data_IF_500121216486
#
_entry.id   IF_500121216486
#
_cell.length_a   1.000
_cell.length_b   1.000
_cell.length_c   1.000
_cell.angle_alpha   90.00
_cell.angle_beta   90.00
_cell.angle_gamma   90.00
#
_symmetry.space_group_name_H-M   'P 1'
#
loop_
_entity.id
_entity.type
_entity.pdbx_description
1 polymer ?
#
# COMPACT_ATOMS: atom_id res chain seq x y z
N UNK A 1 34.98 -2.59 -6.70
CA UNK A 1 33.53 -1.46 -6.19
C UNK A 1 32.84 -2.67 -5.84
N UNK A 2 31.94 -2.86 -4.45
CA UNK A 2 31.10 -3.29 -4.35
C UNK A 2 30.11 -2.66 -3.98
N UNK A 3 29.28 -2.06 -5.53
CA UNK A 3 28.60 -1.10 -5.10
C UNK A 3 27.05 -2.20 -4.04
N UNK A 4 26.66 -0.88 -3.42
CA UNK A 4 25.54 -2.14 -2.49
C UNK A 4 23.72 -2.01 -2.96
N UNK A 5 24.37 -2.45 -4.24
CA UNK A 5 23.06 -2.46 -5.37
C UNK A 5 22.34 -3.83 -4.65
N UNK A 6 22.52 -4.74 -4.88
CA UNK A 6 22.11 -5.94 -3.89
C UNK A 6 21.39 -5.86 -3.02
N UNK A 7 21.72 -4.74 -1.55
CA UNK A 7 20.80 -4.27 -0.23
C UNK A 7 19.24 -2.81 -0.85
N UNK A 8 19.53 -2.10 -2.05
CA UNK A 8 18.83 -1.01 -2.46
C UNK A 8 17.84 -2.16 -3.09
N UNK A 9 18.12 -3.32 -3.87
CA UNK A 9 17.13 -3.99 -5.19
C UNK A 9 16.52 -4.64 -4.08
N UNK A 10 17.00 -5.31 -2.65
CA UNK A 10 16.38 -6.24 -1.82
C UNK A 10 15.41 -5.10 -1.26
N UNK A 11 15.45 -3.93 -0.53
CA UNK A 11 14.11 -2.85 -0.29
C UNK A 11 13.65 -2.75 -1.30
N UNK A 12 14.08 -2.27 -2.27
CA UNK A 12 12.80 -2.02 -3.48
C UNK A 12 11.88 -2.55 -3.67
N UNK A 13 12.14 -4.04 -3.77
CA UNK A 13 11.63 -5.25 -3.57
C UNK A 13 10.50 -5.59 -2.61
N UNK A 14 10.93 -4.99 -0.93
CA UNK A 14 10.05 -5.02 -0.41
C UNK A 14 9.35 -4.22 -0.26
N UNK A 15 9.67 -2.93 -0.49
CA UNK A 15 8.80 -1.59 -0.52
C UNK A 15 7.27 -1.57 -1.51
N UNK A 16 7.65 -2.48 -2.92
CA UNK A 16 7.14 -2.98 -3.67
C UNK A 16 5.70 -3.90 -2.88
N UNK A 17 6.42 -5.20 -2.43
CA UNK A 17 5.73 -6.25 -1.91
C UNK A 17 4.98 -5.62 -0.66
N UNK A 18 5.73 -4.34 -0.29
CA UNK A 18 4.41 -4.00 0.54
C UNK A 18 3.25 -2.49 0.55
N UNK A 19 3.80 -1.97 -0.53
CA UNK A 19 2.73 -1.69 -1.53
C UNK A 19 1.52 -2.41 -2.52
N UNK A 20 1.86 -3.43 -3.07
CA UNK A 20 1.17 -4.56 -3.29
C UNK A 20 0.26 -5.15 -2.32
N UNK A 21 0.57 -5.14 -1.31
CA UNK A 21 -0.08 -5.95 0.07
C UNK A 21 -1.26 -4.80 0.30
N UNK A 22 -0.63 -3.81 1.05
CA UNK A 22 -1.69 -2.27 1.25
C UNK A 22 -2.56 -2.07 0.08
N UNK A 23 -2.39 -1.86 -1.26
CA UNK A 23 -3.20 -2.21 -1.90
C UNK A 23 -4.39 -2.95 -2.37
N UNK A 24 -4.20 -4.07 -2.07
CA UNK A 24 -4.92 -5.36 -2.40
C UNK A 24 -5.42 -5.54 -0.94
N UNK A 25 -5.35 -4.79 -0.07
CA UNK A 25 -6.15 -4.68 1.61
C UNK A 25 -6.58 -3.55 1.36
N UNK A 26 -6.97 -2.66 0.49
CA UNK A 26 -7.62 -1.40 0.37
C UNK A 26 -9.22 -1.96 -0.50
N UNK A 27 -8.72 -2.75 -1.26
CA UNK A 27 -9.66 -3.46 -2.98
C UNK A 27 -10.59 -4.22 -1.86
N UNK A 28 -9.95 -5.69 -0.74
CA UNK A 28 -10.62 -6.74 -0.55
C UNK A 28 -12.08 -5.81 0.39
N UNK A 29 -11.06 -4.65 1.48
CA UNK A 29 -12.18 -3.71 2.36
C UNK A 29 -13.03 -3.11 1.95
N UNK A 30 -13.00 -2.37 0.23
CA UNK A 30 -13.76 -1.64 -0.14
C UNK A 30 -15.03 -2.41 -0.94
N UNK A 31 -14.49 -3.43 -1.51
CA UNK A 31 -15.42 -4.68 -1.57
C UNK A 31 -16.33 -4.87 -0.67
N UNK A 32 -15.48 -5.71 0.64
CA UNK A 32 -16.03 -6.21 1.49
C UNK A 32 -17.33 -5.22 2.54
N UNK A 33 -16.67 -3.65 2.55
CA UNK A 33 -17.54 -2.92 3.59
C UNK A 33 -18.86 -2.85 2.42
N UNK A 34 -19.67 -2.48 3.39
CA UNK A 34 -20.81 -1.68 3.29
C UNK A 34 -21.32 -0.58 2.60
N UNK A 35 -20.72 -0.03 3.69
CA UNK A 35 -20.29 1.66 3.72
C UNK A 35 -19.49 2.07 2.96
N UNK A 36 -18.61 1.95 2.08
CA UNK A 36 -17.58 1.94 1.58
C UNK A 36 -18.64 1.63 -0.36
N UNK A 37 -19.30 0.43 -0.04
CA UNK A 37 -19.75 0.95 -1.65
C UNK A 37 -21.16 0.99 -1.88
N UNK A 38 -21.92 1.50 -0.44
CA UNK A 38 -22.58 2.76 -0.47
C UNK A 38 -22.94 4.25 -0.19
N UNK A 39 -21.70 4.38 -0.03
CA UNK A 39 -21.91 5.84 0.42
C UNK A 39 -20.03 6.07 -0.34
N UNK A 40 -19.54 5.08 -0.75
CA UNK A 40 -18.21 6.00 -1.74
C UNK A 40 -17.38 6.13 -0.82
N UNK A 41 -16.59 5.29 -0.71
CA UNK A 41 -15.25 5.02 -0.11
C UNK A 41 -14.31 5.80 0.85
N UNK A 42 -15.56 6.49 1.56
CA UNK A 42 -15.15 7.57 2.78
C UNK A 42 -15.23 7.10 4.20
N UNK A 43 -15.13 5.56 4.12
CA UNK A 43 -14.76 5.05 5.33
C UNK A 43 -13.62 4.90 5.67
N UNK A 44 -13.23 5.27 7.52
CA UNK A 44 -11.90 5.35 8.09
C UNK A 44 -10.89 4.59 7.92
N UNK A 45 -11.47 3.48 7.56
CA UNK A 45 -10.75 2.09 7.51
C UNK A 45 -10.07 2.49 5.79
N UNK A 46 -10.95 2.51 5.37
CA UNK A 46 -10.50 2.66 3.59
C UNK A 46 -9.31 3.96 3.37
N UNK A 47 -9.96 5.17 4.22
CA UNK A 47 -8.32 6.53 4.52
C UNK A 47 -7.33 5.85 5.49
N UNK A 48 -7.04 5.10 6.45
CA UNK A 48 -5.70 4.35 6.90
C UNK A 48 -5.11 3.83 5.99
N UNK A 49 -6.30 2.39 4.71
CA UNK A 49 -5.16 2.09 4.17
C UNK A 49 -4.53 2.82 3.33
N UNK A 50 -5.11 3.70 2.69
CA UNK A 50 -4.91 5.00 1.56
C UNK A 50 -3.73 5.41 1.96
N UNK A 51 -3.71 5.72 3.61
CA UNK A 51 -2.37 6.45 4.35
C UNK A 51 -1.45 5.49 3.95
N UNK A 52 -1.63 4.54 4.73
CA UNK A 52 -0.25 3.09 4.49
C UNK A 52 -0.13 3.02 2.99
N UNK A 53 -0.77 2.92 2.22
CA UNK A 53 -0.46 2.81 0.34
C UNK A 53 0.59 4.33 0.45
N UNK A 54 -0.11 5.43 0.20
CA UNK A 54 0.94 6.44 0.33
C UNK A 54 2.10 6.41 1.25
N UNK A 55 2.39 6.60 2.27
CA UNK A 55 3.52 6.38 2.95
C UNK A 55 4.22 5.38 2.35
N UNK A 56 3.97 4.33 1.97
CA UNK A 56 4.85 3.04 1.21
C UNK A 56 5.29 3.63 -0.48
N UNK A 57 4.22 4.08 -0.82
CA UNK A 57 4.55 4.95 -1.77
C UNK A 57 5.78 6.24 -1.78
N UNK A 58 5.96 6.68 -0.76
CA UNK A 58 6.62 7.91 -0.46
C UNK A 58 8.09 7.07 -0.30
N UNK A 59 8.38 5.58 0.58
CA UNK A 59 9.41 5.38 1.15
C UNK A 59 10.12 4.44 -0.18
N UNK A 60 9.79 4.35 -1.27
CA UNK A 60 10.09 3.97 -2.47
C UNK A 60 10.98 4.78 -3.40
N UNK A 61 10.44 5.99 -3.26
CA UNK A 61 10.87 7.45 -4.09
C UNK A 61 12.47 7.61 -3.99
#
# INVERSE_FOLDING_TARGET
>A
MNEPTGQVAAQHRANEATMQSTYAAFIRHTVACHECRTEGMDCTVAADLRQAYRAAKTSTR
#
